data_IF_714638765492
#
_entry.id   IF_714638765492
#
_cell.length_a   1.000
_cell.length_b   1.000
_cell.length_c   1.000
_cell.angle_alpha   90.00
_cell.angle_beta   90.00
_cell.angle_gamma   90.00
#
_symmetry.space_group_name_H-M   'P 1'
#
loop_
_entity.id
_entity.type
_entity.pdbx_description
1 polymer ?
#
# COMPACT_ATOMS: atom_id res chain seq x y z
N UNK A 1 3.97 50.05 29.82
CA UNK A 1 3.75 49.16 31.05
C UNK A 1 3.77 47.68 30.42
N UNK A 2 4.36 47.25 31.02
CA UNK A 2 4.30 45.15 30.29
C UNK A 2 3.04 45.03 31.42
N UNK A 3 1.71 44.46 30.44
CA UNK A 3 0.63 44.08 30.65
C UNK A 3 0.76 42.93 30.99
N UNK A 4 0.76 42.21 32.22
CA UNK A 4 0.85 40.86 32.87
C UNK A 4 -0.64 40.64 32.29
N UNK A 5 -1.11 39.79 31.58
CA UNK A 5 -2.10 39.07 31.31
C UNK A 5 -1.61 37.52 31.35
N UNK A 6 -2.77 36.45 32.58
CA UNK A 6 -2.38 35.02 31.99
C UNK A 6 -3.02 34.93 30.95
N UNK A 7 -2.05 33.81 29.99
CA UNK A 7 -1.87 33.53 28.90
C UNK A 7 -2.11 31.92 29.06
N UNK A 8 -3.38 31.15 28.58
CA UNK A 8 -3.54 29.61 28.85
C UNK A 8 -3.41 29.14 27.10
N UNK A 9 -2.29 28.60 27.06
CA UNK A 9 -2.13 27.12 25.71
C UNK A 9 -3.20 26.45 25.84
N UNK A 10 -3.95 26.18 24.09
CA UNK A 10 -4.38 24.59 24.54
C UNK A 10 -3.89 23.83 23.16
N UNK A 11 -3.48 22.56 23.67
CA UNK A 11 -2.72 21.87 22.41
C UNK A 11 -3.18 20.46 21.90
N UNK A 12 -3.51 21.25 20.55
CA UNK A 12 -4.30 20.24 19.46
C UNK A 12 -3.46 20.31 18.87
N UNK A 13 -2.13 19.03 18.59
CA UNK A 13 -2.00 19.03 17.73
C UNK A 13 -1.47 17.62 17.65
N UNK A 14 -1.20 17.11 16.12
CA UNK A 14 -0.95 15.36 15.77
C UNK A 14 -0.09 15.40 14.66
N UNK A 15 1.08 15.22 14.51
CA UNK A 15 2.59 15.33 13.64
C UNK A 15 2.21 14.26 12.48
N UNK A 16 1.71 14.56 11.22
CA UNK A 16 1.90 13.23 10.31
C UNK A 16 0.73 13.64 9.56
N UNK A 17 -0.06 14.73 9.89
CA UNK A 17 -1.18 14.66 9.49
C UNK A 17 -1.87 15.83 8.34
N UNK A 18 -2.61 15.57 7.55
CA UNK A 18 -3.17 16.55 6.12
C UNK A 18 -4.06 17.58 6.94
N UNK A 19 -4.07 18.77 6.26
CA UNK A 19 -5.40 19.80 6.79
C UNK A 19 -6.62 19.29 6.55
N UNK A 20 -6.65 18.54 5.40
CA UNK A 20 -8.17 17.67 5.45
C UNK A 20 -8.70 17.61 6.45
N UNK A 21 -7.74 16.66 7.34
CA UNK A 21 -8.79 16.11 8.90
C UNK A 21 -9.06 16.93 9.82
N UNK A 22 -8.15 18.38 9.47
CA UNK A 22 -8.68 19.47 10.39
C UNK A 22 -9.69 20.28 10.07
N UNK A 23 -10.15 19.96 8.55
CA UNK A 23 -11.41 21.23 8.32
C UNK A 23 -12.43 20.12 8.82
N UNK A 24 -13.90 20.82 9.07
CA UNK A 24 -15.45 20.05 8.75
C UNK A 24 -15.44 19.05 7.57
N UNK A 25 -16.96 18.68 7.73
CA UNK A 25 -17.40 18.00 6.72
C UNK A 25 -18.27 18.69 5.85
N UNK A 26 -18.80 19.79 6.45
CA UNK A 26 -19.58 20.94 5.57
C UNK A 26 -18.59 22.27 4.83
N UNK A 27 -17.62 22.03 5.62
CA UNK A 27 -16.65 23.38 4.73
C UNK A 27 -15.59 22.16 3.71
N UNK A 28 -15.29 20.95 3.85
CA UNK A 28 -14.99 20.59 2.36
C UNK A 28 -16.19 19.88 1.79
N UNK A 29 -16.98 19.45 1.89
CA UNK A 29 -18.16 19.36 1.13
C UNK A 29 -18.51 20.36 -0.26
N UNK A 30 -17.44 21.93 0.02
CA UNK A 30 -17.81 23.32 -0.91
C UNK A 30 -16.54 22.75 -1.78
N UNK A 31 -15.64 21.97 -1.67
CA UNK A 31 -14.27 21.72 -3.16
C UNK A 31 -14.69 20.49 -3.70
N UNK A 32 -15.20 20.56 -5.05
CA UNK A 32 -16.05 19.31 -5.72
C UNK A 32 -14.93 17.80 -5.12
N UNK A 33 -13.38 18.04 -5.67
CA UNK A 33 -12.81 16.82 -5.18
C UNK A 33 -12.78 16.17 -3.91
N UNK A 34 -13.63 17.18 -2.75
CA UNK A 34 -13.14 16.34 -1.42
C UNK A 34 -14.60 15.50 -1.76
N UNK A 35 -15.49 15.69 -2.52
CA UNK A 35 -17.23 15.27 -2.51
C UNK A 35 -16.68 13.33 -2.49
N UNK A 36 -16.05 12.81 -3.03
CA UNK A 36 -15.54 11.86 -3.51
C UNK A 36 -15.69 11.15 -2.00
N UNK A 37 -13.94 11.93 -1.59
CA UNK A 37 -13.60 11.52 -0.37
C UNK A 37 -14.39 10.99 1.08
N UNK A 38 -15.18 12.02 0.92
CA UNK A 38 -15.97 12.17 2.10
C UNK A 38 -17.04 11.58 1.89
N UNK A 39 -17.59 11.01 0.44
CA UNK A 39 -19.09 10.15 0.34
C UNK A 39 -18.12 8.58 0.61
N UNK A 40 -17.20 8.39 0.46
CA UNK A 40 -16.21 7.29 0.93
C UNK A 40 -16.24 6.75 2.65
N UNK A 41 -16.76 8.24 3.66
CA UNK A 41 -16.97 8.19 4.92
C UNK A 41 -18.02 7.63 5.01
N UNK A 42 -19.18 7.82 4.46
CA UNK A 42 -20.38 7.80 4.39
C UNK A 42 -21.40 6.01 5.07
N UNK A 43 -21.19 5.76 5.62
CA UNK A 43 -21.81 4.61 5.79
C UNK A 43 -20.80 3.41 6.53
N UNK A 44 -19.30 3.91 7.33
CA UNK A 44 -18.93 3.64 7.78
C UNK A 44 -19.03 3.47 9.33
N UNK A 45 -18.66 2.43 10.25
CA UNK A 45 -19.13 2.23 11.14
C UNK A 45 -18.87 3.67 12.02
N UNK A 46 -19.32 3.54 13.27
CA UNK A 46 -18.72 4.72 13.97
C UNK A 46 -17.83 4.43 15.33
N UNK A 47 -17.83 3.38 15.89
CA UNK A 47 -16.50 3.31 16.46
C UNK A 47 -15.59 2.38 15.10
N UNK A 48 -14.48 2.38 16.08
CA UNK A 48 -12.67 2.01 15.29
C UNK A 48 -13.29 0.41 15.44
N UNK A 49 -13.37 -0.31 16.25
CA UNK A 49 -13.51 -2.04 16.34
C UNK A 49 -14.64 -2.21 14.84
N UNK A 50 -16.16 -1.27 14.90
CA UNK A 50 -16.77 -1.83 13.44
C UNK A 50 -16.00 -1.13 12.56
N UNK A 51 -15.24 -0.11 12.01
CA UNK A 51 -14.60 0.05 11.36
C UNK A 51 -13.36 -0.87 10.32
N UNK A 52 -12.87 -1.36 11.56
CA UNK A 52 -11.77 -2.45 11.75
C UNK A 52 -12.40 -3.78 10.82
N UNK A 53 -13.17 -3.86 11.50
CA UNK A 53 -13.88 -5.51 11.50
C UNK A 53 -15.01 -5.39 10.13
N UNK A 54 -14.99 -4.22 9.39
CA UNK A 54 -15.77 -3.80 8.03
C UNK A 54 -14.11 -3.70 6.86
N UNK A 55 -13.19 -3.05 7.34
CA UNK A 55 -12.26 -3.38 6.92
C UNK A 55 -11.93 -4.95 6.26
N UNK A 56 -11.96 -5.34 7.49
CA UNK A 56 -11.36 -7.02 7.13
C UNK A 56 -12.33 -7.89 6.51
N UNK A 57 -13.61 -7.36 6.32
CA UNK A 57 -14.78 -8.21 5.71
C UNK A 57 -14.21 -7.71 4.39
N UNK A 58 -14.00 -6.53 3.82
CA UNK A 58 -14.41 -5.58 2.60
C UNK A 58 -12.68 -6.07 1.90
N UNK A 59 -11.83 -6.74 2.93
CA UNK A 59 -10.44 -7.04 2.26
C UNK A 59 -11.03 -8.86 1.61
N UNK A 60 -11.66 -9.36 2.49
CA UNK A 60 -12.16 -10.68 2.23
C UNK A 60 -12.65 -10.83 0.91
N UNK A 61 -13.70 -9.95 0.91
CA UNK A 61 -14.59 -9.82 -0.45
C UNK A 61 -13.54 -9.57 -1.45
N UNK A 62 -12.70 -8.53 -1.61
CA UNK A 62 -11.80 -8.63 -2.51
C UNK A 62 -11.27 -9.61 -2.89
N UNK A 63 -10.58 -10.31 -1.71
CA UNK A 63 -9.34 -11.66 -2.21
C UNK A 63 -10.47 -12.47 -2.99
N UNK A 64 -11.62 -12.62 -2.41
CA UNK A 64 -12.39 -13.59 -3.00
C UNK A 64 -12.71 -13.53 -4.11
N UNK A 65 -13.03 -11.82 -4.57
CA UNK A 65 -13.30 -11.76 -6.31
C UNK A 65 -11.86 -11.59 -7.21
N UNK A 66 -10.34 -11.40 -6.29
CA UNK A 66 -9.59 -11.95 -7.21
C UNK A 66 -9.24 -12.72 -7.56
N UNK A 67 -9.55 -13.82 -6.49
CA UNK A 67 -9.65 -15.36 -6.91
C UNK A 67 -10.92 -16.01 -7.69
N UNK A 68 -11.75 -15.37 -7.84
CA UNK A 68 -13.24 -16.02 -9.10
C UNK A 68 -11.83 -15.44 -9.84
N UNK A 69 -11.73 -14.55 -10.95
CA UNK A 69 -11.10 -14.05 -11.93
C UNK A 69 -10.03 -14.12 -12.25
N UNK A 70 -9.08 -14.46 -11.27
CA UNK A 70 -7.68 -15.51 -11.81
C UNK A 70 -8.02 -16.69 -12.34
N UNK A 71 -7.28 -16.25 -13.67
CA UNK A 71 -7.39 -17.59 -15.06
C UNK A 71 -6.46 -18.93 -14.58
N UNK A 72 -5.44 -18.50 -13.68
CA UNK A 72 -5.29 -19.50 -13.19
C UNK A 72 -5.73 -20.85 -11.98
N UNK A 73 -6.81 -20.26 -11.86
CA UNK A 73 -7.63 -21.10 -10.66
C UNK A 73 -8.54 -21.26 -11.24
N UNK A 74 -9.96 -22.19 -11.39
CA UNK A 74 -11.04 -22.70 -11.53
C UNK A 74 -11.67 -23.14 -10.50
N UNK A 75 -12.28 -23.04 -9.84
CA UNK A 75 -14.05 -23.20 -9.01
C UNK A 75 -12.83 -23.65 -7.33
N UNK A 76 -11.69 -22.64 -7.31
CA UNK A 76 -10.81 -22.82 -6.34
C UNK A 76 -9.01 -23.58 -6.44
N UNK A 77 -9.54 -24.39 -7.60
CA UNK A 77 -8.43 -25.25 -8.07
C UNK A 77 -7.51 -24.96 -8.56
N UNK A 78 -6.18 -24.97 -8.49
CA UNK A 78 -5.05 -23.85 -8.99
C UNK A 78 -4.56 -24.68 -10.61
N UNK A 79 -5.68 -24.77 -11.50
CA UNK A 79 -5.31 -25.57 -12.81
C UNK A 79 -3.86 -25.16 -13.56
N UNK A 80 -3.29 -23.69 -13.06
CA UNK A 80 -1.98 -23.78 -13.44
C UNK A 80 -1.26 -24.16 -13.23
N UNK A 81 -1.24 -24.84 -11.63
CA UNK A 81 -0.40 -25.57 -10.94
C UNK A 81 0.01 -26.92 -11.32
N UNK A 82 -1.12 -27.71 -12.20
CA UNK A 82 -1.30 -29.01 -12.91
C UNK A 82 0.36 -29.40 -13.52
N UNK A 83 0.60 -30.59 -12.93
CA UNK A 83 1.83 -30.98 -13.96
C UNK A 83 1.71 -31.40 -15.37
N UNK A 84 0.48 -31.24 -15.69
CA UNK A 84 0.36 -31.88 -16.95
C UNK A 84 -0.27 -30.94 -18.10
N UNK A 85 -0.33 -29.51 -17.16
CA UNK A 85 -0.75 -28.30 -17.90
C UNK A 85 0.12 -27.55 -19.18
N UNK A 86 -0.01 -27.43 -20.03
CA UNK A 86 0.19 -26.96 -21.21
C UNK A 86 0.86 -26.02 -21.41
N UNK A 87 1.86 -25.47 -20.99
CA UNK A 87 2.28 -23.67 -20.51
C UNK A 87 3.49 -23.78 -21.54
N UNK A 88 3.24 -23.96 -22.51
CA UNK A 88 3.78 -24.47 -24.04
C UNK A 88 3.80 -22.49 -24.60
N UNK A 89 2.89 -22.18 -24.60
CA UNK A 89 3.04 -20.74 -25.30
C UNK A 89 2.77 -19.93 -24.39
N UNK A 90 3.40 -20.46 -22.86
CA UNK A 90 4.17 -18.98 -21.84
C UNK A 90 5.12 -18.75 -22.34
N UNK A 91 5.32 -17.37 -22.20
CA UNK A 91 6.40 -16.61 -22.12
C UNK A 91 7.69 -17.42 -20.93
N UNK A 92 9.22 -16.66 -21.39
CA UNK A 92 9.70 -16.66 -20.54
C UNK A 92 9.98 -15.33 -19.59
N UNK A 93 10.71 -15.56 -18.31
CA UNK A 93 11.09 -14.28 -17.56
C UNK A 93 12.27 -15.06 -16.72
N UNK A 94 13.18 -14.13 -16.34
CA UNK A 94 14.62 -14.77 -15.67
C UNK A 94 13.82 -14.44 -13.65
N UNK A 95 14.71 -15.26 -13.05
CA UNK A 95 14.02 -15.53 -12.01
C UNK A 95 15.40 -16.13 -11.06
N UNK A 96 16.25 -15.10 -10.45
CA UNK A 96 15.30 -14.12 -9.78
C UNK A 96 15.56 -12.68 -10.38
N UNK A 97 14.09 -12.06 -10.42
CA UNK A 97 14.37 -10.82 -11.28
C UNK A 97 12.69 -9.87 -10.84
N UNK A 98 13.09 -8.56 -11.19
CA UNK A 98 11.76 -7.33 -11.34
C UNK A 98 10.99 -7.93 -12.36
N UNK A 99 9.74 -8.41 -12.47
CA UNK A 99 8.99 -8.42 -13.24
C UNK A 99 8.72 -7.13 -14.02
N UNK A 100 8.62 -6.16 -13.58
CA UNK A 100 8.90 -4.37 -14.29
C UNK A 100 10.00 -3.96 -15.06
N UNK A 101 10.94 -4.65 -14.89
CA UNK A 101 12.41 -4.42 -15.16
C UNK A 101 12.60 -5.32 -16.45
N UNK A 102 11.95 -6.10 -17.29
CA UNK A 102 11.81 -7.02 -17.97
C UNK A 102 10.58 -6.81 -19.06
N UNK A 103 9.55 -8.00 -19.05
CA UNK A 103 8.65 -7.86 -19.84
C UNK A 103 6.96 -7.22 -19.48
N UNK A 104 7.04 -6.47 -18.13
CA UNK A 104 6.00 -6.11 -17.74
C UNK A 104 6.35 -4.80 -16.95
N UNK A 105 6.86 -3.64 -17.59
CA UNK A 105 6.84 -2.12 -17.04
C UNK A 105 5.50 -1.55 -16.37
N UNK A 106 5.22 -1.09 -15.63
CA UNK A 106 3.99 -0.88 -14.92
C UNK A 106 3.17 -1.60 -14.34
N UNK A 107 3.05 -2.90 -14.73
CA UNK A 107 2.26 -3.63 -13.94
C UNK A 107 2.20 -4.12 -12.76
N UNK A 108 0.57 -4.13 -11.73
CA UNK A 108 0.74 -5.15 -11.24
C UNK A 108 -0.81 -5.74 -10.85
N UNK A 109 -0.57 -6.95 -10.52
CA UNK A 109 -1.33 -8.00 -10.92
C UNK A 109 -0.78 -9.41 -10.33
N UNK A 110 -1.56 -10.45 -10.60
CA UNK A 110 -1.12 -12.30 -10.87
C UNK A 110 -0.35 -12.31 -11.85
N UNK A 111 0.90 -12.90 -11.35
CA UNK A 111 1.38 -13.77 -12.36
C UNK A 111 1.77 -14.88 -12.08
N UNK A 112 1.68 -15.64 -12.47
CA UNK A 112 1.91 -17.43 -12.58
C UNK A 112 3.65 -17.66 -12.96
N UNK A 113 4.45 -18.06 -12.37
CA UNK A 113 5.48 -18.85 -12.63
C UNK A 113 5.71 -20.34 -12.93
N UNK A 114 6.19 -20.64 -13.82
CA UNK A 114 6.38 -22.09 -13.70
C UNK A 114 7.71 -22.17 -13.94
N UNK A 115 8.29 -23.81 -13.67
CA UNK A 115 9.78 -24.18 -13.64
C UNK A 115 9.50 -25.83 -13.58
N UNK A 116 9.78 -26.67 -14.74
CA UNK A 116 10.07 -28.12 -14.86
C UNK A 116 11.33 -28.45 -14.38
N UNK A 117 11.79 -29.50 -13.29
CA UNK A 117 12.72 -29.68 -12.85
C UNK A 117 12.76 -31.32 -13.24
N UNK A 118 13.92 -31.74 -13.19
CA UNK A 118 14.35 -33.50 -12.82
C UNK A 118 14.49 -34.11 -11.70
N UNK A 119 14.17 -34.33 -10.78
CA UNK A 119 13.88 -35.18 -9.68
C UNK A 119 14.58 -35.92 -10.01
N UNK A 120 16.26 -36.28 -9.40
CA UNK A 120 17.07 -37.23 -9.35
C UNK A 120 16.66 -38.59 -8.63
N UNK A 121 16.99 -39.81 -9.29
CA UNK A 121 16.46 -41.28 -8.24
C UNK A 121 17.15 -41.30 -6.67
N UNK A 122 18.08 -40.92 -6.64
CA UNK A 122 18.06 -41.08 -5.04
C UNK A 122 17.61 -39.60 -4.06
N UNK A 123 16.50 -39.12 -4.68
CA UNK A 123 15.80 -38.28 -4.02
C UNK A 123 14.79 -38.58 -3.91
N UNK A 124 13.90 -39.22 -4.59
CA UNK A 124 12.50 -40.03 -4.45
C UNK A 124 12.30 -40.47 -2.79
N UNK A 125 11.25 -39.77 -2.84
CA UNK A 125 10.12 -40.25 -1.33
C UNK A 125 11.46 -39.61 0.08
N UNK A 126 12.26 -38.51 -0.50
CA UNK A 126 12.72 -37.87 0.86
C UNK A 126 12.05 -36.47 0.57
N UNK A 127 12.00 -35.73 1.59
CA UNK A 127 11.55 -34.84 2.09
C UNK A 127 12.18 -33.40 1.43
N UNK A 128 11.83 -32.45 0.75
CA UNK A 128 12.41 -31.30 0.31
C UNK A 128 12.52 -30.34 0.85
N UNK A 129 13.75 -28.83 0.27
CA UNK A 129 13.23 -27.79 0.89
C UNK A 129 13.28 -27.14 -0.22
N UNK A 130 12.19 -26.14 -0.75
CA UNK A 130 12.32 -25.52 -1.66
C UNK A 130 12.67 -23.84 -1.02
N UNK A 131 13.36 -23.47 -1.19
CA UNK A 131 14.26 -21.86 -1.47
C UNK A 131 13.84 -21.00 -2.56
N UNK A 132 12.94 -20.50 -2.67
CA UNK A 132 12.58 -18.76 -3.57
C UNK A 132 12.98 -17.58 -3.40
N UNK A 133 14.39 -17.04 -2.38
CA UNK A 133 14.50 -16.21 -1.79
C UNK A 133 13.25 -14.91 -1.81
N UNK A 134 13.07 -14.11 -1.52
CA UNK A 134 11.92 -12.63 -1.45
C UNK A 134 11.16 -13.21 -2.48
N UNK A 135 9.62 -12.94 -2.46
CA UNK A 135 8.94 -12.38 -3.07
C UNK A 135 8.05 -11.23 -2.61
N UNK A 136 7.47 -10.41 -3.89
CA UNK A 136 7.03 -9.09 -3.64
C UNK A 136 5.96 -9.38 -4.11
N UNK A 137 4.51 -9.21 -3.61
CA UNK A 137 4.08 -9.40 -2.05
C UNK A 137 4.08 -10.49 -1.64
N UNK A 138 3.19 -11.26 -2.29
CA UNK A 138 2.27 -12.64 -1.66
C UNK A 138 2.57 -13.54 -2.70
N UNK A 139 2.70 -14.79 -2.35
CA UNK A 139 2.82 -15.94 -2.82
C UNK A 139 1.85 -17.01 -2.69
N UNK A 140 1.64 -17.93 -3.37
CA UNK A 140 1.05 -19.53 -3.40
C UNK A 140 1.62 -20.23 -4.18
N UNK A 141 2.80 -21.10 -3.64
CA UNK A 141 3.60 -22.10 -4.40
C UNK A 141 3.16 -23.07 -4.07
N UNK A 142 3.19 -23.83 -5.63
CA UNK A 142 2.86 -25.57 -5.53
C UNK A 142 3.95 -26.61 -6.32
N UNK A 143 3.97 -27.34 -5.39
CA UNK A 143 4.62 -28.68 -6.43
C UNK A 143 3.58 -29.85 -6.61
N UNK A 144 3.86 -29.96 -8.16
CA UNK A 144 3.22 -31.12 -9.04
C UNK A 144 1.68 -30.89 -8.53
N UNK A 145 0.69 -29.31 -8.71
CA UNK A 145 -0.16 -28.91 -8.40
C UNK A 145 -0.80 -29.08 -7.18
N UNK A 146 -0.24 -29.58 -6.22
CA UNK A 146 -0.39 -29.75 -4.67
C UNK A 146 0.66 -27.88 -3.94
N UNK A 147 -0.19 -27.66 -3.19
CA UNK A 147 0.46 -26.27 -2.51
C UNK A 147 1.17 -27.14 -1.29
N UNK A 148 2.14 -26.05 -0.96
CA UNK A 148 3.11 -26.31 -0.57
C UNK A 148 3.45 -24.88 0.70
N UNK A 149 3.02 -24.15 0.01
CA UNK A 149 3.71 -22.74 0.77
C UNK A 149 2.68 -21.79 0.77
N UNK A 150 2.41 -20.27 1.27
CA UNK A 150 1.83 -19.36 0.88
C UNK A 150 2.50 -18.30 2.13
N UNK A 151 3.09 -16.85 1.68
CA UNK A 151 3.57 -16.54 2.70
C UNK A 151 3.04 -15.21 2.47
N UNK A 152 2.68 -14.19 2.93
CA UNK A 152 2.13 -12.32 2.55
C UNK A 152 3.35 -11.29 2.85
N UNK A 153 3.72 -10.22 2.65
CA UNK A 153 4.79 -8.93 2.81
C UNK A 153 6.18 -10.06 1.82
N UNK A 154 6.62 -8.91 1.68
CA UNK A 154 7.51 -8.52 0.62
C UNK A 154 8.87 -8.72 0.54
N UNK A 155 9.21 -8.36 2.26
CA UNK A 155 10.35 -8.72 2.28
C UNK A 155 10.30 -10.71 3.23
N UNK A 156 9.74 -11.20 3.59
CA UNK A 156 9.71 -12.83 4.26
C UNK A 156 10.64 -13.52 3.15
N UNK A 157 11.33 -13.92 3.39
CA UNK A 157 12.12 -15.10 2.98
C UNK A 157 10.93 -15.95 2.81
N UNK A 158 11.12 -16.52 1.22
CA UNK A 158 10.45 -17.99 0.92
C UNK A 158 11.22 -19.44 0.88
N UNK A 159 10.52 -20.04 2.25
CA UNK A 159 11.77 -21.50 2.51
C UNK A 159 10.21 -22.63 3.01
N UNK A 160 10.14 -23.47 2.04
CA UNK A 160 8.66 -24.81 1.75
C UNK A 160 9.36 -26.12 1.56
N UNK A 161 8.81 -26.36 3.11
CA UNK A 161 8.94 -28.11 2.90
C UNK A 161 8.19 -28.63 1.42
N UNK A 162 8.75 -29.47 0.87
CA UNK A 162 7.98 -30.41 0.29
C UNK A 162 7.94 -31.79 0.57
N UNK A 163 6.52 -32.54 1.03
CA UNK A 163 6.83 -33.37 1.75
C UNK A 163 7.51 -34.80 0.83
N UNK A 164 8.10 -35.77 1.49
CA UNK A 164 8.86 -36.86 1.18
C UNK A 164 7.34 -37.33 -0.22
N UNK A 165 6.00 -37.59 0.34
CA UNK A 165 5.10 -38.27 -0.41
C UNK A 165 4.87 -37.18 -2.19
N UNK A 166 5.06 -36.47 -2.27
CA UNK A 166 4.63 -35.50 -3.32
C UNK A 166 6.51 -35.84 -4.56
N UNK A 167 7.75 -36.50 -3.85
CA UNK A 167 8.67 -36.48 -4.24
C UNK A 167 8.86 -37.54 -4.97
N UNK A 168 8.33 -37.45 -6.01
CA UNK A 168 9.13 -38.88 -7.52
C UNK A 168 10.58 -38.44 -8.35
N UNK A 169 10.50 -39.74 -8.78
CA UNK A 169 11.80 -39.58 -9.83
C UNK A 169 11.58 -38.95 -10.85
N UNK A 170 12.16 -37.88 -11.41
CA UNK A 170 11.99 -37.64 -13.23
C UNK A 170 11.10 -36.39 -12.81
N UNK A 171 10.56 -36.08 -14.04
CA UNK A 171 10.13 -34.95 -14.19
C UNK A 171 9.34 -34.36 -13.28
N UNK A 172 9.30 -33.01 -12.19
CA UNK A 172 8.42 -31.91 -11.69
C UNK A 172 7.96 -31.05 -11.64
N UNK A 173 7.29 -30.30 -11.54
CA UNK A 173 6.42 -28.72 -11.50
C UNK A 173 6.80 -28.36 -10.53
N UNK A 174 7.53 -26.84 -10.65
CA UNK A 174 7.26 -25.83 -9.61
C UNK A 174 6.33 -24.79 -10.03
N UNK A 175 5.16 -24.46 -9.09
CA UNK A 175 4.45 -23.66 -9.73
C UNK A 175 4.22 -22.22 -8.70
N UNK A 176 4.49 -20.62 -9.33
CA UNK A 176 4.40 -19.63 -7.96
C UNK A 176 3.32 -19.35 -8.53
N UNK A 177 2.37 -18.65 -7.96
CA UNK A 177 1.70 -17.72 -7.72
C UNK A 177 1.83 -16.61 -7.09
N UNK A 178 2.40 -15.11 -7.69
CA UNK A 178 2.91 -14.30 -7.61
C UNK A 178 1.77 -12.98 -7.23
N UNK A 179 1.24 -12.23 -6.55
CA UNK A 179 0.42 -11.43 -6.42
C UNK A 179 1.29 -10.23 -5.95
N UNK A 180 1.41 -8.87 -7.10
CA UNK A 180 1.81 -7.84 -6.97
C UNK A 180 0.90 -6.85 -6.98
N UNK A 181 0.91 -6.05 -5.80
CA UNK A 181 -0.52 -4.79 -5.57
C UNK A 181 -0.15 -3.60 -6.11
N UNK A 182 1.11 -3.34 -6.15
CA UNK A 182 1.88 -1.83 -6.60
C UNK A 182 3.09 -1.80 -6.17
N UNK A 183 3.83 -1.29 -6.72
CA UNK A 183 5.62 -0.73 -7.36
C UNK A 183 5.99 -1.78 -8.06
N UNK A 184 7.11 -2.56 -7.61
CA UNK A 184 8.13 -3.04 -7.92
C UNK A 184 7.34 -5.12 -7.51
N UNK A 185 7.52 -5.91 -8.35
CA UNK A 185 6.97 -7.43 -8.14
C UNK A 185 8.31 -8.38 -8.74
N UNK A 186 7.94 -9.54 -7.94
CA UNK A 186 8.51 -10.99 -8.72
C UNK A 186 8.83 -11.33 -7.35
N UNK A 187 9.59 -12.57 -7.99
CA UNK A 187 10.87 -13.90 -7.50
C UNK A 187 12.11 -13.12 -6.65
N UNK A 188 12.27 -12.22 -5.79
CA UNK A 188 13.35 -11.58 -5.92
C UNK A 188 14.44 -12.44 -5.09
N UNK A 189 16.19 -12.15 -4.76
CA UNK A 189 17.22 -12.16 -3.97
C UNK A 189 18.61 -12.56 -5.17
N UNK A 190 19.51 -13.34 -4.14
CA UNK A 190 20.32 -13.88 -5.40
C UNK A 190 20.57 -14.78 -6.05
N UNK A 191 20.73 -15.42 -7.21
CA UNK A 191 20.79 -17.05 -7.54
C UNK A 191 20.88 -17.84 -6.55
N UNK A 192 21.99 -17.82 -6.11
CA UNK A 192 21.94 -18.92 -4.76
C UNK A 192 20.13 -19.43 -3.73
N UNK A 193 19.91 -17.95 -3.74
CA UNK A 193 18.56 -18.64 -2.95
C UNK A 193 16.99 -18.95 -4.12
N UNK A 194 17.58 -19.10 -4.68
CA UNK A 194 16.46 -19.64 -5.58
C UNK A 194 17.06 -21.35 -6.17
N UNK A 195 16.55 -22.09 -4.96
CA UNK A 195 17.14 -23.46 -5.02
C UNK A 195 16.44 -24.53 -4.43
N UNK A 196 16.66 -26.21 -4.72
CA UNK A 196 15.53 -27.23 -4.27
C UNK A 196 16.98 -28.18 -3.59
N UNK A 197 16.20 -27.99 -2.31
CA UNK A 197 17.78 -28.88 -1.37
C UNK A 197 16.88 -30.23 -0.94
N UNK A 198 17.62 -31.25 -0.79
CA UNK A 198 17.99 -32.54 -0.36
C UNK A 198 18.57 -32.25 1.10
N UNK A 199 19.70 -31.85 1.14
CA UNK A 199 20.67 -31.23 2.41
C UNK A 199 20.94 -30.23 1.90
N UNK A 200 21.68 -29.37 2.94
CA UNK A 200 22.87 -28.38 3.06
C UNK A 200 24.22 -28.74 1.84
N UNK A 201 24.41 -29.85 0.88
CA UNK A 201 25.17 -29.89 0.30
C UNK A 201 24.90 -31.39 -1.20
N UNK A 202 23.56 -31.10 -1.28
CA UNK A 202 22.79 -31.58 -2.38
C UNK A 202 21.57 -30.50 -2.41
N UNK A 203 21.99 -30.06 -3.59
CA UNK A 203 20.79 -28.80 -4.11
C UNK A 203 20.91 -28.85 -5.55
N UNK A 204 19.61 -28.61 -6.12
CA UNK A 204 19.71 -28.02 -7.79
C UNK A 204 19.40 -26.62 -7.68
N UNK A 205 19.68 -25.66 -8.44
CA UNK A 205 19.84 -24.66 -8.69
C UNK A 205 18.88 -24.15 -9.96
N UNK A 206 18.11 -23.36 -9.34
CA UNK A 206 16.69 -22.89 -9.60
C UNK A 206 16.69 -22.10 -10.44
N UNK A 207 17.59 -21.06 -10.55
CA UNK A 207 17.60 -19.61 -10.47
C UNK A 207 18.02 -19.93 -12.67
N UNK A 208 17.55 -18.92 -13.50
CA UNK A 208 17.35 -18.37 -14.62
C UNK A 208 16.32 -18.46 -14.84
N UNK A 209 15.78 -19.16 -16.45
CA UNK A 209 14.63 -18.69 -17.49
C UNK A 209 13.34 -19.88 -16.70
N UNK A 210 12.36 -18.63 -16.21
CA UNK A 210 11.06 -19.63 -15.69
C UNK A 210 9.67 -19.53 -16.68
N UNK A 211 9.36 -19.92 -17.09
CA UNK A 211 8.31 -19.95 -18.01
C UNK A 211 6.77 -19.00 -17.07
N UNK A 212 6.30 -17.76 -17.63
CA UNK A 212 5.40 -16.81 -16.62
C UNK A 212 4.23 -17.24 -17.45
N UNK A 213 2.88 -16.43 -17.26
CA UNK A 213 1.90 -15.71 -17.44
C UNK A 213 0.93 -15.00 -16.42
N UNK A 214 0.43 -14.08 -17.19
CA UNK A 214 -0.41 -12.95 -16.74
C UNK A 214 -1.96 -13.80 -16.53
N UNK A 215 -2.16 -13.73 -14.86
CA UNK A 215 -3.50 -13.85 -14.91
C UNK A 215 -4.91 -13.30 -14.69
N UNK A 216 -4.36 -11.86 -13.97
CA UNK A 216 -4.85 -11.15 -13.85
C UNK A 216 -4.38 -9.76 -13.60
N UNK A 217 -4.79 -8.38 -14.22
CA UNK A 217 -4.51 -7.08 -14.16
C UNK A 217 -5.37 -6.29 -13.09
N UNK A 218 -4.56 -5.63 -11.32
CA UNK A 218 -5.01 -5.11 -11.01
C UNK A 218 -5.99 -3.73 -11.84
N UNK A 219 -5.54 -3.44 -12.82
CA UNK A 219 -6.42 -2.42 -13.34
C UNK A 219 -7.74 -3.33 -13.53
N UNK A 220 -8.32 -4.47 -13.46
CA UNK A 220 -9.49 -5.32 -13.96
C UNK A 220 -10.58 -5.36 -12.61
N UNK A 221 -9.76 -5.29 -11.58
CA UNK A 221 -10.30 -5.28 -10.37
C UNK A 221 -10.77 -3.97 -10.18
N UNK A 222 -11.66 -3.99 -8.75
CA UNK A 222 -11.47 -2.44 -7.56
C UNK A 222 -10.47 -2.33 -6.85
N UNK A 223 -9.80 -1.17 -6.34
CA UNK A 223 -9.28 -1.44 -5.67
C UNK A 223 -9.14 -1.85 -4.38
N UNK A 224 -7.48 -2.55 -3.61
CA UNK A 224 -7.80 -3.05 -2.92
C UNK A 224 -8.10 -1.95 -1.61
N UNK A 225 -9.18 -2.50 -0.29
CA UNK A 225 -9.75 -1.83 0.94
C UNK A 225 -8.82 -1.43 1.33
N UNK A 226 -9.37 -0.03 1.98
CA UNK A 226 -7.97 0.99 2.95
C UNK A 226 -8.67 0.67 3.83
N UNK A 227 -7.33 0.61 4.98
CA UNK A 227 -8.16 0.63 6.66
C UNK A 227 -8.00 1.94 6.86
N UNK A 228 -9.69 2.08 7.17
CA UNK A 228 -9.60 3.21 7.79
C UNK A 228 -10.36 3.61 9.42
N UNK A 229 -10.18 2.10 10.10
CA UNK A 229 -10.50 1.61 11.75
C UNK A 229 -9.08 2.76 12.37
N UNK A 230 -8.37 3.15 12.17
CA UNK A 230 -7.27 4.20 12.33
C UNK A 230 -6.81 4.90 11.65
N UNK A 231 -6.94 6.05 11.03
CA UNK A 231 -6.56 6.98 10.20
C UNK A 231 -6.40 8.63 10.36
N UNK A 232 -5.97 8.89 11.07
CA UNK A 232 -5.41 10.39 11.23
C UNK A 232 -5.73 11.14 10.66
N UNK A 233 -5.23 10.63 9.09
CA UNK A 233 -5.74 11.29 7.59
C UNK A 233 -6.48 11.51 7.01
N UNK A 234 -8.01 10.44 7.78
CA UNK A 234 -9.28 10.60 7.51
C UNK A 234 -9.94 12.03 7.34
N UNK A 235 -10.59 12.66 6.46
CA UNK A 235 -11.35 13.63 6.36
C UNK A 235 -11.96 13.94 7.48
N UNK A 236 -11.98 15.13 8.18
CA UNK A 236 -12.84 15.92 9.20
C UNK A 236 -12.46 15.05 10.64
N UNK A 237 -11.82 13.81 10.89
CA UNK A 237 -11.61 13.61 11.70
C UNK A 237 -10.87 13.83 12.84
N UNK A 238 -9.60 14.47 12.85
CA UNK A 238 -9.03 15.18 13.79
C UNK A 238 -10.38 16.43 14.23
N UNK A 239 -11.15 17.26 13.75
CA UNK A 239 -11.71 18.12 13.67
C UNK A 239 -12.47 18.10 14.74
N UNK A 240 -12.89 16.61 14.15
CA UNK A 240 -14.39 16.35 15.36
C UNK A 240 -13.98 15.66 16.47
N UNK A 241 -12.88 14.92 16.80
CA UNK A 241 -12.79 14.32 17.60
C UNK A 241 -11.35 15.81 18.35
N UNK A 242 -11.04 16.47 18.21
CA UNK A 242 -10.25 17.19 19.26
C UNK A 242 -10.13 19.30 18.75
N UNK A 243 -11.09 19.48 17.50
CA UNK A 243 -11.11 21.10 17.71
C UNK A 243 -12.44 21.06 17.77
N UNK A 244 -13.48 20.12 17.17
CA UNK A 244 -14.86 20.74 18.10
C UNK A 244 -15.53 20.51 19.40
N UNK A 245 -15.08 19.71 20.09
CA UNK A 245 -15.19 19.97 21.48
C UNK A 245 -14.33 20.97 21.87
N UNK A 246 -13.47 22.03 21.39
CA UNK A 246 -12.84 23.37 22.16
C UNK A 246 -13.87 24.29 21.59
N UNK A 247 -14.54 24.34 20.65
CA UNK A 247 -15.11 25.60 20.27
C UNK A 247 -16.34 26.45 21.49
N UNK A 248 -16.61 25.30 22.07
CA UNK A 248 -17.03 26.48 23.24
C UNK A 248 -16.59 27.44 23.96
N UNK A 249 -15.04 27.52 24.21
CA UNK A 249 -13.85 27.85 24.50
C UNK A 249 -13.90 28.88 23.82
N UNK A 250 -13.53 30.35 24.34
CA UNK A 250 -13.39 31.74 23.66
C UNK A 250 -11.75 31.53 23.28
N UNK A 251 -11.10 32.18 22.36
CA UNK A 251 -9.78 31.77 21.68
C UNK A 251 -9.43 32.79 21.90
N UNK A 252 -7.79 33.44 21.74
CA UNK A 252 -7.36 35.02 21.23
C UNK A 252 -6.98 34.72 19.64
N UNK A 253 -6.55 33.56 19.50
CA UNK A 253 -5.83 33.33 17.91
C UNK A 253 -5.25 31.72 18.21
N UNK A 254 -5.14 31.22 17.21
CA UNK A 254 -4.63 29.87 16.55
C UNK A 254 -3.21 30.28 16.23
N UNK A 255 -2.27 29.22 16.74
CA UNK A 255 -1.15 29.21 15.81
C UNK A 255 -1.13 27.60 15.09
N UNK A 256 -0.67 27.87 13.92
CA UNK A 256 -0.78 26.86 12.77
C UNK A 256 0.67 26.31 12.33
N UNK A 257 1.54 25.31 12.64
CA UNK A 257 2.10 24.33 11.85
C UNK A 257 2.24 23.46 11.28
N UNK A 258 2.22 23.03 10.01
CA UNK A 258 1.32 22.12 9.19
C UNK A 258 1.62 22.03 7.98
N UNK A 259 1.79 20.78 7.26
CA UNK A 259 2.02 21.28 5.64
C UNK A 259 3.10 20.00 4.93
N UNK A 260 3.59 19.60 5.75
CA UNK A 260 4.48 18.55 5.40
C UNK A 260 4.01 17.27 4.09
N UNK A 261 2.94 16.68 5.18
CA UNK A 261 1.61 15.57 4.61
C UNK A 261 1.17 16.18 3.08
N UNK A 262 0.53 17.61 3.41
CA UNK A 262 0.40 17.88 1.96
C UNK A 262 0.90 18.33 0.61
N UNK A 263 2.38 18.50 0.93
CA UNK A 263 3.35 18.98 -0.09
C UNK A 263 2.90 18.28 -1.08
N UNK A 264 2.60 16.99 -1.39
CA UNK A 264 1.98 16.17 -2.52
C UNK A 264 0.54 16.83 -3.53
N UNK A 265 0.35 17.52 -2.85
CA UNK A 265 -1.46 18.28 -3.38
C UNK A 265 -1.06 19.42 -2.58
N UNK A 266 0.34 20.46 -2.68
CA UNK A 266 0.42 21.57 -2.99
C UNK A 266 -0.63 22.65 -3.42
N UNK A 267 -1.35 22.69 -4.85
CA UNK A 267 -2.48 23.35 -5.54
C UNK A 267 -3.15 23.34 -4.91
N UNK A 268 -3.89 22.40 -4.23
CA UNK A 268 -4.94 21.83 -3.28
C UNK A 268 -5.22 22.45 -2.34
N UNK A 269 -3.97 23.04 -1.52
CA UNK A 269 -3.58 23.29 -0.54
C UNK A 269 -3.80 24.71 -0.73
N UNK A 270 -3.61 25.39 -1.29
CA UNK A 270 -3.91 27.10 -1.87
C UNK A 270 -5.24 27.48 -1.52
N UNK A 271 -6.36 26.11 -1.42
CA UNK A 271 -7.62 26.62 -1.19
C UNK A 271 -8.17 25.97 -0.19
N UNK A 272 -7.69 24.97 0.11
CA UNK A 272 -7.65 23.91 1.67
C UNK A 272 -7.59 24.46 2.78
N UNK A 273 -6.71 25.54 3.06
CA UNK A 273 -5.94 26.21 4.01
C UNK A 273 -6.85 27.87 4.23
N UNK A 274 -7.09 28.34 3.34
CA UNK A 274 -7.86 29.51 3.30
C UNK A 274 -9.39 29.13 3.68
N UNK A 275 -9.83 27.58 3.31
CA UNK A 275 -11.09 27.33 3.42
C UNK A 275 -11.11 26.85 5.34
N UNK A 276 -10.41 26.18 5.97
CA UNK A 276 -9.97 25.85 7.28
C UNK A 276 -10.22 26.75 8.04
N UNK A 277 -9.36 27.86 7.81
CA UNK A 277 -9.51 29.46 8.78
C UNK A 277 -10.90 29.73 8.25
N UNK A 278 -11.53 30.00 7.86
CA UNK A 278 -12.51 30.41 7.16
C UNK A 278 -13.58 29.35 8.27
N UNK A 279 -13.87 28.57 8.17
CA UNK A 279 -14.48 27.27 8.63
C UNK A 279 -14.81 27.51 10.29
N UNK A 280 -12.84 27.49 10.65
CA UNK A 280 -12.69 27.45 12.17
C UNK A 280 -13.94 28.69 12.59
N UNK A 281 -13.26 30.33 12.21
CA UNK A 281 -13.93 31.28 12.15
C UNK A 281 -15.07 31.71 12.36
N UNK A 282 -16.14 30.85 11.56
CA UNK A 282 -17.26 30.46 11.31
C UNK A 282 -17.82 30.17 12.76
N UNK A 283 -17.13 28.85 13.46
CA UNK A 283 -17.66 28.13 13.93
C UNK A 283 -17.10 28.82 15.20
N UNK A 284 -16.86 29.74 15.37
CA UNK A 284 -16.10 30.15 16.88
C UNK A 284 -17.14 31.67 16.92
N UNK A 285 -18.09 31.85 15.74
CA UNK A 285 -18.50 33.29 15.99
C UNK A 285 -18.23 34.27 15.76
N UNK A 286 -17.03 34.48 15.50
CA UNK A 286 -15.55 35.59 15.62
C UNK A 286 -14.45 35.44 14.87
N UNK A 287 -13.61 36.76 14.38
CA UNK A 287 -12.67 36.71 13.82
C UNK A 287 -11.29 36.67 14.58
N UNK A 288 -10.33 35.83 14.83
CA UNK A 288 -9.35 35.70 15.42
C UNK A 288 -8.12 35.40 15.02
N UNK A 289 -6.76 36.30 15.45
CA UNK A 289 -5.84 36.00 14.54
C UNK A 289 -5.39 34.66 14.43
N UNK A 290 -4.63 34.35 13.14
CA UNK A 290 -4.30 33.15 12.63
C UNK A 290 -3.08 32.90 12.25
N UNK A 291 -1.99 32.76 13.25
CA UNK A 291 -0.57 32.73 13.07
C UNK A 291 0.06 31.60 12.30
N UNK A 292 0.41 31.53 11.35
CA UNK A 292 1.27 30.18 9.85
C UNK A 292 2.66 30.31 10.43
N UNK A 293 3.26 29.30 10.63
CA UNK A 293 4.39 29.18 10.70
C UNK A 293 4.50 28.15 9.41
N UNK A 294 5.44 29.41 8.38
CA UNK A 294 5.80 28.86 7.41
C UNK A 294 6.85 27.33 7.58
N UNK A 295 6.46 26.19 6.71
CA UNK A 295 7.31 25.26 6.43
C UNK A 295 9.01 25.37 6.17
N UNK A 296 9.88 24.86 6.93
CA UNK A 296 11.74 25.11 6.92
C UNK A 296 11.72 24.85 5.28
N UNK A 297 13.02 25.03 4.55
CA UNK A 297 13.90 24.46 3.94
C UNK A 297 13.92 22.56 4.10
N UNK A 298 13.45 22.17 3.30
CA UNK A 298 13.57 20.74 3.38
C UNK A 298 14.35 20.30 1.52
N UNK A 299 14.81 19.03 1.83
CA UNK A 299 15.08 18.22 0.50
C UNK A 299 17.04 19.27 0.26
N UNK A 300 17.56 18.36 -0.84
CA UNK A 300 18.92 18.91 -0.83
C UNK A 300 18.99 20.35 -1.70
N UNK A 301 19.70 21.17 -1.47
CA UNK A 301 19.87 22.62 -2.60
C UNK A 301 19.80 22.42 -3.79
N UNK A 302 19.20 22.80 -5.06
CA UNK A 302 19.35 22.81 -6.15
C UNK A 302 20.28 23.61 -6.60
N UNK A 303 20.74 23.44 -7.99
CA UNK A 303 21.50 24.24 -8.64
C UNK A 303 20.60 25.32 -9.57
N UNK A 304 19.47 24.93 -10.31
CA UNK A 304 18.88 25.47 -10.94
C UNK A 304 17.98 25.19 -10.57
N UNK A 305 16.57 26.55 -10.94
CA UNK A 305 15.07 25.86 -10.95
C UNK A 305 14.49 24.78 -11.00
N UNK A 306 14.17 24.12 -9.94
CA UNK A 306 12.89 22.69 -10.53
C UNK A 306 11.81 22.74 -9.97
N UNK A 307 11.17 21.60 -10.36
CA UNK A 307 9.59 21.95 -9.98
C UNK A 307 9.67 21.24 -8.76
N UNK A 308 9.18 21.35 -7.95
CA UNK A 308 9.27 21.30 -6.07
C UNK A 308 8.05 21.32 -5.30
N UNK A 309 7.41 20.25 -5.00
CA UNK A 309 6.26 20.49 -4.59
C UNK A 309 6.14 20.74 -2.85
N UNK A 310 7.43 20.92 -2.80
CA UNK A 310 7.60 21.23 -1.07
C UNK A 310 7.87 23.10 -1.31
N UNK A 311 8.23 23.40 -2.51
CA UNK A 311 8.39 24.74 -2.96
C UNK A 311 6.87 25.59 -3.01
N UNK A 312 6.17 25.02 -3.46
CA UNK A 312 4.80 25.13 -4.17
C UNK A 312 3.98 24.92 -2.61
N UNK A 313 4.06 24.56 -1.97
CA UNK A 313 3.42 23.64 -0.76
C UNK A 313 3.81 25.67 0.18
N UNK A 314 5.05 25.86 0.35
CA UNK A 314 5.68 26.78 0.75
C UNK A 314 4.66 28.42 0.26
N UNK A 315 4.88 28.44 -1.07
CA UNK A 315 3.81 29.26 -2.10
C UNK A 315 2.52 29.59 -1.36
N UNK A 316 1.80 28.45 -1.32
CA UNK A 316 0.72 28.41 -1.28
C UNK A 316 -0.03 28.63 0.24
N UNK A 317 0.96 28.69 1.51
CA UNK A 317 1.18 29.39 3.15
C UNK A 317 1.28 30.62 2.84
N UNK A 318 2.13 30.80 1.51
CA UNK A 318 2.55 32.63 1.69
C UNK A 318 0.92 33.28 0.96
N UNK A 319 0.72 32.74 0.13
CA UNK A 319 -0.69 33.28 -0.59
C UNK A 319 -1.66 33.48 0.83
N UNK A 320 -2.13 32.54 1.27
CA UNK A 320 -3.18 32.77 2.62
C UNK A 320 -2.88 33.57 3.44
N UNK A 321 -1.51 34.15 3.67
CA UNK A 321 -1.30 35.33 4.72
C UNK A 321 -1.74 36.52 4.20
N UNK A 322 -2.16 36.47 2.95
CA UNK A 322 -3.10 37.50 2.05
C UNK A 322 -4.29 37.91 2.48
N UNK A 323 -4.75 36.58 2.88
CA UNK A 323 -6.50 36.68 3.31
C UNK A 323 -6.63 37.09 4.69
N UNK A 324 -5.69 37.15 6.00
CA UNK A 324 -5.77 37.27 6.73
C UNK A 324 -5.76 38.57 7.37
#
# INVERSE_FOLDING_TARGET
>A
LPIYVPIGLIDTSWGGTIIETWTSNEALATIPSMKKRLEALVGLPASQEGRKKKFEEDVETWKSEVERIDKGCVNGEAIWAAPDFNDAAWKSMKVPGLMQEQDLPGFSGLVWFRKTIDIPAGWAGKDLILNLGVIDDNDFTYFNGIQIGHTEGWMAPRSYKIPKELVKKGKAVIAVRVMDTGGTGGINGSPESISLHLSDTEAIQLAGNWKYQVSLDMREVAPMPVDMSWNPNSPTFLFNAMLNPLIPYAIKGAIWYQGESNAGEAFQYRDLMPLMITDWRNRWGYDFPFYMVQLASFTAKQTAPVESTWAELREAQTRTSRFN
#
